data_IF_298263595814
#
_entry.id   IF_298263595814
#
_cell.length_a   1.000
_cell.length_b   1.000
_cell.length_c   1.000
_cell.angle_alpha   90.00
_cell.angle_beta   90.00
_cell.angle_gamma   90.00
#
_symmetry.space_group_name_H-M   'P 1'
#
loop_
_entity.id
_entity.type
_entity.pdbx_description
1 polymer ?
#
# COMPACT_ATOMS: atom_id res chain seq x y z
N UNK A 1 9.43 -15.02 4.09
CA UNK A 1 9.11 -14.42 3.04
C UNK A 1 7.69 -14.58 3.17
N UNK A 2 7.15 -13.12 2.94
CA UNK A 2 5.73 -12.51 2.64
C UNK A 2 5.39 -12.35 1.13
N UNK A 3 3.78 -13.01 0.62
CA UNK A 3 3.95 -12.59 -0.30
C UNK A 3 2.04 -12.81 -0.75
N UNK A 4 1.46 -12.10 -1.25
CA UNK A 4 -0.08 -11.82 -2.06
C UNK A 4 -0.36 -13.42 -2.90
N UNK A 5 -1.06 -14.06 -2.63
CA UNK A 5 -1.35 -15.18 -3.59
C UNK A 5 -2.72 -14.91 -4.50
N UNK A 6 -3.25 -14.64 -3.81
CA UNK A 6 -4.87 -14.17 -4.14
C UNK A 6 -5.61 -12.75 -3.28
N UNK A 7 -6.83 -12.32 -3.96
CA UNK A 7 -7.49 -11.03 -3.96
C UNK A 7 -8.66 -11.30 -3.84
N UNK A 8 -9.87 -11.69 -3.31
CA UNK A 8 -11.03 -11.66 -3.92
C UNK A 8 -12.35 -10.51 -3.16
N UNK A 9 -13.24 -10.11 -3.75
CA UNK A 9 -13.65 -9.41 -3.48
C UNK A 9 -15.29 -9.50 -4.19
N UNK A 10 -16.44 -9.54 -3.54
CA UNK A 10 -17.72 -9.44 -4.02
C UNK A 10 -18.75 -8.36 -3.40
N UNK A 11 -19.69 -8.01 -4.01
CA UNK A 11 -20.41 -6.83 -3.57
C UNK A 11 -19.69 -5.75 -3.49
N UNK A 12 -19.18 -5.00 -3.88
CA UNK A 12 -18.26 -3.84 -3.64
C UNK A 12 -18.63 -2.82 -4.81
N UNK A 13 -19.04 -1.56 -4.64
CA UNK A 13 -18.90 -0.33 -5.50
C UNK A 13 -18.97 -1.13 -6.81
N UNK A 14 -18.54 -1.48 -7.72
CA UNK A 14 -18.44 -1.76 -8.95
C UNK A 14 -18.28 -3.30 -9.57
N UNK A 15 -18.29 -3.82 -8.12
CA UNK A 15 -18.01 -5.12 -8.33
C UNK A 15 -19.40 -5.81 -7.73
N UNK A 16 -20.44 -6.61 -8.37
CA UNK A 16 -21.30 -7.07 -8.34
C UNK A 16 -21.38 -8.66 -7.92
N UNK A 17 -20.21 -9.27 -9.01
CA UNK A 17 -19.84 -10.66 -8.41
C UNK A 17 -18.98 -10.67 -7.74
N UNK A 18 -18.94 -11.88 -7.23
CA UNK A 18 -17.35 -12.73 -6.72
C UNK A 18 -16.45 -12.32 -8.20
N UNK A 19 -15.37 -11.75 -7.64
CA UNK A 19 -13.99 -11.19 -8.71
C UNK A 19 -12.68 -11.88 -7.91
N UNK A 20 -11.51 -11.88 -8.23
CA UNK A 20 -10.41 -12.75 -7.98
C UNK A 20 -9.12 -12.25 -8.61
N UNK A 21 -8.55 -11.58 -7.99
CA UNK A 21 -7.43 -11.24 -8.54
C UNK A 21 -5.87 -12.53 -7.95
N UNK A 22 -5.52 -13.13 -9.02
CA UNK A 22 -4.49 -14.08 -8.92
C UNK A 22 -3.43 -13.52 -8.68
N UNK A 23 -2.26 -13.89 -7.84
CA UNK A 23 -1.03 -13.65 -8.07
C UNK A 23 -0.02 -14.62 -7.64
N UNK A 24 -0.65 -15.80 -7.57
CA UNK A 24 -0.03 -17.35 -7.63
C UNK A 24 -0.01 -17.68 -9.14
N UNK A 25 1.89 -18.11 -9.47
CA UNK A 25 1.93 -19.12 -10.41
C UNK A 25 0.72 -19.93 -10.67
N UNK A 26 0.53 -20.60 -11.93
CA UNK A 26 -0.18 -21.64 -12.73
C UNK A 26 0.73 -22.94 -12.62
N UNK A 27 0.19 -24.20 -12.87
CA UNK A 27 1.16 -25.40 -13.22
C UNK A 27 1.50 -25.18 -14.01
N UNK A 28 1.38 -24.46 -14.88
CA UNK A 28 2.00 -24.35 -16.49
C UNK A 28 2.73 -23.67 -16.60
N UNK A 29 3.34 -22.98 -16.05
CA UNK A 29 3.99 -22.12 -15.15
C UNK A 29 5.32 -21.98 -14.92
N UNK A 30 5.81 -23.35 -14.51
CA UNK A 30 7.22 -23.96 -13.38
C UNK A 30 8.18 -23.97 -14.22
N UNK A 31 8.52 -23.05 -15.48
CA UNK A 31 9.65 -23.16 -16.17
C UNK A 31 10.11 -21.58 -15.70
N UNK A 32 9.41 -20.67 -15.13
CA UNK A 32 9.79 -19.24 -14.94
C UNK A 32 10.21 -18.51 -13.68
N UNK A 33 10.18 -19.18 -12.85
CA UNK A 33 10.02 -18.20 -11.48
C UNK A 33 10.80 -19.69 -10.32
N UNK A 34 11.44 -19.42 -9.22
CA UNK A 34 11.98 -20.29 -8.14
C UNK A 34 10.21 -19.83 -6.97
N UNK A 35 10.09 -18.92 -6.90
CA UNK A 35 9.01 -18.62 -6.27
C UNK A 35 7.41 -19.33 -6.40
N UNK A 36 6.57 -19.12 -6.01
CA UNK A 36 5.51 -19.81 -6.10
C UNK A 36 4.29 -17.97 -6.42
N UNK A 37 4.66 -16.97 -6.83
CA UNK A 37 3.72 -15.73 -6.99
C UNK A 37 4.58 -15.24 -8.14
N UNK A 38 3.66 -14.26 -8.58
CA UNK A 38 3.74 -13.03 -9.63
C UNK A 38 4.81 -12.13 -8.52
N UNK A 39 6.08 -11.37 -9.18
CA UNK A 39 6.76 -10.16 -8.49
C UNK A 39 6.08 -8.93 -8.82
N UNK A 40 5.91 -8.97 -10.29
CA UNK A 40 4.54 -8.02 -10.60
C UNK A 40 3.58 -8.40 -11.48
N UNK A 41 2.30 -7.67 -10.85
CA UNK A 41 0.80 -7.56 -11.94
C UNK A 41 0.29 -6.21 -12.62
N UNK A 42 0.45 -5.75 -13.64
CA UNK A 42 -0.27 -4.87 -14.43
C UNK A 42 -2.00 -5.37 -14.49
N UNK A 43 -3.04 -4.12 -13.74
CA UNK A 43 -4.17 -4.06 -13.97
C UNK A 43 -4.35 -2.91 -15.51
N UNK A 44 -4.57 -3.77 -16.37
CA UNK A 44 -5.26 -3.08 -16.98
C UNK A 44 -6.63 -2.73 -17.97
N UNK A 45 -6.88 -1.58 -18.28
CA UNK A 45 -8.61 -1.68 -18.69
C UNK A 45 -8.54 -0.38 -19.00
N UNK A 46 -9.46 -0.24 -19.64
CA UNK A 46 -10.48 1.26 -19.92
C UNK A 46 -11.08 1.57 -18.58
N UNK A 47 -11.60 3.09 -19.19
CA UNK A 47 -11.50 4.29 -17.60
C UNK A 47 -13.08 3.79 -17.46
N UNK A 48 -13.27 3.58 -16.08
CA UNK A 48 -14.21 3.03 -15.31
C UNK A 48 -14.86 1.72 -15.30
N UNK A 49 -13.59 0.42 -15.49
CA UNK A 49 -13.45 -0.64 -15.70
C UNK A 49 -13.44 -1.72 -14.43
N UNK A 50 -13.27 -0.62 -13.34
CA UNK A 50 -12.89 -0.76 -12.04
C UNK A 50 -11.71 -1.31 -11.18
N UNK A 51 -10.87 -0.83 -11.96
CA UNK A 51 -9.23 -1.02 -11.70
C UNK A 51 -9.09 -0.28 -10.55
N UNK A 52 -9.21 0.93 -10.24
CA UNK A 52 -8.95 1.50 -8.84
C UNK A 52 -10.01 1.11 -8.24
N UNK A 53 -11.45 0.61 -7.96
CA UNK A 53 -12.50 -0.12 -7.18
C UNK A 53 -11.75 -1.16 -6.41
N UNK A 54 -10.85 -2.03 -7.54
CA UNK A 54 -10.12 -3.25 -6.64
C UNK A 54 -9.06 -2.87 -5.28
N UNK A 55 -7.86 -1.86 -5.83
CA UNK A 55 -7.13 -1.32 -5.28
C UNK A 55 -7.60 -0.67 -4.14
N UNK A 56 -9.09 0.20 -4.28
CA UNK A 56 -9.78 0.35 -2.42
C UNK A 56 -10.87 -0.71 -2.56
N UNK A 57 -11.00 -1.78 -2.77
CA UNK A 57 -11.54 -2.86 -1.81
C UNK A 57 -10.39 -3.16 -0.96
N UNK A 58 -9.22 -3.55 -1.50
CA UNK A 58 -7.83 -4.12 -0.63
C UNK A 58 -7.72 -3.12 0.45
N UNK A 59 -7.65 -1.60 0.41
CA UNK A 59 -7.54 -0.32 1.19
C UNK A 59 -8.83 -0.68 2.37
N UNK A 60 -9.83 -0.59 1.52
CA UNK A 60 -11.46 -0.99 2.97
C UNK A 60 -11.18 -2.43 3.55
N UNK A 61 -10.69 -3.60 3.07
CA UNK A 61 -10.64 -4.44 3.73
C UNK A 61 -9.51 -4.55 4.79
N UNK A 62 -8.16 -3.49 4.46
CA UNK A 62 -7.43 -3.21 5.18
C UNK A 62 -7.77 -2.50 6.15
N UNK A 63 -8.06 -1.25 6.06
CA UNK A 63 -8.92 -0.62 7.04
C UNK A 63 -9.88 -1.13 8.19
N UNK A 64 -10.54 -1.87 7.91
CA UNK A 64 -11.41 -2.17 8.58
C UNK A 64 -10.91 -3.39 9.57
N UNK A 65 -9.47 -3.78 9.35
CA UNK A 65 -9.18 -5.40 9.81
C UNK A 65 -8.18 -4.08 11.07
N UNK A 66 -7.62 -3.11 10.58
CA UNK A 66 -7.03 -2.63 11.35
C UNK A 66 -7.90 -1.76 12.41
N UNK A 67 -8.96 -1.14 12.23
CA UNK A 67 -9.91 -0.48 13.14
C UNK A 67 -10.91 -1.29 14.02
N UNK A 68 -11.02 -2.37 13.57
CA UNK A 68 -12.36 -2.87 14.12
C UNK A 68 -12.29 -3.02 15.36
N UNK A 69 -11.18 -3.25 16.00
CA UNK A 69 -11.05 -3.10 17.96
C UNK A 69 -11.45 -1.78 18.28
N UNK A 70 -11.69 -0.63 17.79
CA UNK A 70 -11.36 0.94 17.60
C UNK A 70 -13.26 1.25 17.77
N UNK A 71 -14.04 0.17 16.92
CA UNK A 71 -15.57 0.50 16.67
C UNK A 71 -16.37 0.28 17.98
N UNK A 72 -16.84 0.97 18.39
CA UNK A 72 -17.37 0.74 20.05
C UNK A 72 -18.94 0.40 19.38
N UNK A 73 -19.62 -0.33 20.19
CA UNK A 73 -20.80 -1.24 19.71
C UNK A 73 -22.03 -0.42 19.79
N UNK A 74 -22.66 -1.30 18.47
CA UNK A 74 -23.46 -0.20 17.66
C UNK A 74 -23.34 0.32 16.46
N UNK A 75 -21.90 1.20 16.50
CA UNK A 75 -21.47 1.65 15.76
C UNK A 75 -22.10 0.91 14.38
N UNK A 76 -21.39 1.76 13.12
CA UNK A 76 -22.03 1.60 11.89
C UNK A 76 -20.43 1.22 11.42
N UNK A 77 -20.35 0.07 10.43
CA UNK A 77 -19.20 -0.55 9.97
C UNK A 77 -19.11 0.18 8.58
N UNK A 78 -17.99 0.59 7.78
CA UNK A 78 -17.74 0.90 6.31
C UNK A 78 -18.14 -0.56 5.68
N UNK A 79 -19.54 -0.05 4.64
CA UNK A 79 -19.90 -0.51 4.24
C UNK A 79 -20.42 0.36 2.53
N UNK A 80 -19.92 -0.62 1.57
CA UNK A 80 -20.05 0.51 0.05
C UNK A 80 -20.47 -0.69 -0.69
N UNK A 81 -21.89 -1.61 -0.93
CA UNK A 81 -21.68 -2.41 -1.87
C UNK A 81 -22.66 -1.92 -3.26
N UNK A 82 -22.48 -2.79 -4.43
CA UNK A 82 -23.18 -2.63 -5.75
C UNK A 82 -24.56 -2.28 -5.05
N UNK A 83 -24.49 -0.95 -6.05
CA UNK A 83 -25.85 -0.12 -5.77
C UNK A 83 -26.69 -0.46 -7.22
N UNK A 84 -26.43 -1.15 -8.07
CA UNK A 84 -27.00 -1.09 -9.31
C UNK A 84 -28.04 -2.32 -9.59
N UNK A 85 -28.05 -3.06 -8.25
CA UNK A 85 -28.71 -4.38 -8.36
C UNK A 85 -29.62 -4.60 -6.96
N UNK A 86 -30.46 -6.15 -6.79
CA UNK A 86 -31.16 -6.21 -6.12
C UNK A 86 -30.13 -7.34 -4.77
N UNK A 87 -29.09 -7.01 -4.81
CA UNK A 87 -27.98 -7.45 -3.89
C UNK A 87 -27.21 -6.55 -3.60
N UNK A 88 -27.69 -4.93 -3.60
CA UNK A 88 -27.59 -3.76 -2.76
C UNK A 88 -27.26 -3.54 -1.22
N UNK A 89 -28.17 -5.14 -0.74
CA UNK A 89 -28.10 -4.95 0.56
C UNK A 89 -27.76 -6.40 1.26
N UNK A 90 -26.84 -6.65 0.17
CA UNK A 90 -26.11 -8.17 0.88
C UNK A 90 -24.41 -7.90 1.08
N UNK A 91 -24.11 -8.22 1.77
CA UNK A 91 -23.00 -8.36 2.34
C UNK A 91 -21.98 -8.37 1.50
N UNK A 92 -20.75 -7.30 1.98
CA UNK A 92 -19.98 -7.08 0.82
C UNK A 92 -18.57 -8.28 1.61
N UNK A 93 -17.96 -9.08 0.99
CA UNK A 93 -16.76 -10.10 0.75
C UNK A 93 -15.96 -9.92 0.32
N UNK A 94 -14.69 -10.17 1.36
CA UNK A 94 -13.16 -9.95 1.26
C UNK A 94 -12.64 -10.92 1.65
N UNK A 95 -11.57 -11.22 0.69
CA UNK A 95 -10.40 -12.66 1.17
C UNK A 95 -9.25 -12.22 0.65
N UNK A 96 -8.05 -13.11 0.94
CA UNK A 96 -7.20 -12.55 0.76
C UNK A 96 -6.05 -14.02 1.42
N UNK A 97 -5.24 -14.78 0.06
CA UNK A 97 -4.94 -15.66 0.37
C UNK A 97 -3.46 -15.08 0.17
N UNK A 98 -2.03 -15.78 1.35
CA UNK A 98 -1.13 -14.76 0.86
C UNK A 98 -0.02 -16.23 2.33
N UNK A 99 1.04 -15.65 1.82
CA UNK A 99 2.48 -16.34 2.67
C UNK A 99 2.48 -15.40 3.74
N UNK A 100 2.77 -15.86 4.74
CA UNK A 100 3.42 -15.27 6.10
C UNK A 100 3.95 -15.98 7.13
N UNK A 101 5.87 -15.87 6.98
CA UNK A 101 6.58 -17.17 7.52
C UNK A 101 6.58 -18.03 6.74
N UNK A 102 6.83 -18.33 5.17
CA UNK A 102 6.49 -19.75 4.92
C UNK A 102 5.76 -20.18 5.12
N UNK A 103 4.50 -19.87 5.63
CA UNK A 103 3.22 -20.61 5.77
C UNK A 103 1.87 -19.93 4.94
N UNK A 104 1.09 -20.58 4.05
CA UNK A 104 0.15 -19.87 3.59
C UNK A 104 -0.98 -19.89 4.32
N UNK A 105 -2.15 -19.11 4.30
CA UNK A 105 -3.13 -18.72 4.98
C UNK A 105 -4.13 -18.15 3.80
N UNK A 106 -5.11 -18.36 3.97
CA UNK A 106 -6.50 -17.41 3.55
C UNK A 106 -7.70 -17.25 4.80
N UNK A 107 -7.72 -15.46 4.81
CA UNK A 107 -8.56 -14.66 5.56
C UNK A 107 -9.37 -13.95 4.90
N UNK A 108 -10.70 -13.72 5.51
CA UNK A 108 -11.69 -13.45 4.82
C UNK A 108 -12.86 -13.17 5.84
N UNK A 109 -13.41 -11.94 5.11
CA UNK A 109 -15.12 -11.76 6.15
C UNK A 109 -16.19 -11.44 5.15
N UNK A 110 -17.05 -11.41 5.63
CA UNK A 110 -18.22 -10.18 5.25
C UNK A 110 -18.62 -9.77 6.29
N UNK A 111 -19.00 -8.53 5.33
CA UNK A 111 -19.87 -7.64 6.40
C UNK A 111 -20.74 -6.93 5.68
N UNK A 112 -21.86 -6.63 6.68
CA UNK A 112 -22.66 -5.08 6.24
C UNK A 112 -22.25 -4.06 6.79
N UNK A 113 -23.57 -3.34 7.05
CA UNK A 113 -23.14 -1.68 7.52
C UNK A 113 -23.48 -2.09 9.47
N UNK A 114 -23.92 -2.74 9.83
CA UNK A 114 -24.18 -3.32 11.17
C UNK A 114 -23.61 -3.91 11.91
N UNK A 115 -23.28 -5.17 11.42
CA UNK A 115 -22.17 -6.83 11.78
C UNK A 115 -21.16 -7.14 10.21
N UNK A 116 -20.08 -8.17 11.48
CA UNK A 116 -19.82 -8.88 10.53
C UNK A 116 -20.54 -9.84 10.33
N UNK A 117 -20.73 -10.68 9.31
CA UNK A 117 -21.80 -11.82 8.92
C UNK A 117 -21.10 -13.07 8.90
N UNK A 118 -20.02 -13.00 8.60
CA UNK A 118 -18.89 -14.10 8.53
C UNK A 118 -17.42 -13.68 8.87
N UNK A 119 -16.36 -14.80 8.93
CA UNK A 119 -15.27 -14.76 9.15
C UNK A 119 -14.68 -16.03 9.27
N UNK A 120 -13.64 -15.82 8.65
CA UNK A 120 -12.66 -16.93 8.76
C UNK A 120 -11.27 -16.63 8.40
N UNK A 121 -10.24 -17.79 9.20
CA UNK A 121 -8.69 -17.79 8.97
C UNK A 121 -9.11 -19.11 8.65
N UNK A 122 -7.96 -20.24 7.83
CA UNK A 122 -7.42 -20.84 7.56
C UNK A 122 -5.84 -20.70 7.19
N UNK A 123 -5.00 -22.17 7.42
CA UNK A 123 -4.04 -22.36 7.26
C UNK A 123 -3.84 -23.68 6.13
N UNK A 124 -2.93 -23.34 5.09
CA UNK A 124 -3.19 -23.54 3.98
C UNK A 124 -2.02 -24.82 3.84
N UNK A 125 -2.12 -25.68 3.72
CA UNK A 125 -0.88 -27.02 3.61
C UNK A 125 -0.46 -27.14 2.46
N UNK A 126 1.46 -27.31 1.99
CA UNK A 126 1.68 -27.29 0.89
C UNK A 126 1.08 -28.60 -0.68
N UNK A 127 0.06 -29.49 0.21
CA UNK A 127 -0.78 -30.51 -0.59
C UNK A 127 -2.32 -29.84 -0.73
N UNK A 128 -2.71 -28.39 -0.82
CA UNK A 128 -3.48 -27.19 -1.02
C UNK A 128 -5.15 -27.70 0.43
N UNK A 129 -4.88 -28.89 1.16
CA UNK A 129 -5.33 -28.79 2.20
C UNK A 129 -5.84 -27.95 3.19
N UNK A 130 -6.69 -27.26 3.71
CA UNK A 130 -7.17 -25.84 4.67
C UNK A 130 -7.56 -26.75 6.33
N UNK A 131 -7.15 -26.38 6.55
CA UNK A 131 -7.15 -26.45 8.22
C UNK A 131 -7.39 -25.12 9.18
N UNK A 132 -8.77 -25.68 9.33
CA UNK A 132 -9.50 -23.90 9.77
C UNK A 132 -8.80 -23.67 11.96
N UNK A 133 -8.43 -22.47 11.53
CA UNK A 133 -7.87 -22.28 12.46
C UNK A 133 -9.35 -21.02 13.37
N UNK A 134 -10.43 -20.76 12.88
CA UNK A 134 -11.39 -20.34 13.34
C UNK A 134 -12.55 -19.76 11.89
N UNK A 135 -13.42 -20.15 12.71
CA UNK A 135 -14.75 -19.88 11.46
C UNK A 135 -15.82 -19.25 11.96
N UNK A 136 -16.78 -17.79 11.57
CA UNK A 136 -17.14 -17.59 11.84
C UNK A 136 -18.87 -17.57 11.44
N UNK A 137 -19.76 -18.21 11.63
CA UNK A 137 -21.18 -17.90 11.06
C UNK A 137 -22.30 -17.22 11.98
N UNK A 138 -23.44 -17.31 11.20
CA UNK A 138 -24.89 -17.37 11.66
C UNK A 138 -25.05 -18.33 13.35
N UNK A 139 -24.52 -19.12 13.48
CA UNK A 139 -24.43 -20.15 14.60
C UNK A 139 -23.28 -19.37 15.58
N UNK A 140 -22.68 -18.74 15.43
CA UNK A 140 -21.24 -18.65 15.93
C UNK A 140 -20.10 -18.57 15.54
N UNK A 141 -18.88 -18.32 16.72
CA UNK A 141 -17.54 -18.60 16.20
C UNK A 141 -16.98 -20.18 16.70
N UNK A 142 -16.48 -20.74 16.01
CA UNK A 142 -15.88 -22.10 16.06
C UNK A 142 -14.59 -22.35 16.31
N UNK A 143 -13.56 -22.00 17.23
CA UNK A 143 -12.17 -22.18 17.11
C UNK A 143 -11.65 -23.78 17.58
N UNK A 144 -10.38 -23.61 16.70
CA UNK A 144 -9.39 -24.69 16.60
C UNK A 144 -8.68 -24.89 17.69
N UNK A 145 -9.09 -25.85 19.30
CA UNK A 145 -7.95 -25.05 20.27
C UNK A 145 -6.78 -26.09 20.35
N UNK A 146 -6.65 -26.72 19.18
CA UNK A 146 -5.15 -26.76 18.83
C UNK A 146 -4.56 -26.26 17.90
N UNK A 147 -5.21 -26.17 17.07
CA UNK A 147 -4.51 -24.91 15.97
C UNK A 147 -3.90 -23.90 16.23
N UNK A 148 -5.65 -23.40 16.61
CA UNK A 148 -5.97 -22.04 17.28
C UNK A 148 -5.62 -21.43 18.59
N UNK A 149 -5.30 -22.20 19.90
CA UNK A 149 -5.53 -22.05 20.83
C UNK A 149 -5.85 -20.73 21.85
N UNK A 150 -5.20 -19.35 21.43
CA UNK A 150 -5.04 -18.25 21.29
C UNK A 150 -6.45 -17.56 21.40
N UNK A 151 -7.82 -17.85 19.99
CA UNK A 151 -8.77 -17.59 20.27
C UNK A 151 -9.36 -18.34 21.20
N UNK A 152 -9.91 -18.93 22.04
CA UNK A 152 -10.35 -19.80 23.41
C UNK A 152 -10.56 -18.73 24.03
N UNK A 153 -11.87 -19.24 24.68
CA UNK A 153 -13.03 -18.09 25.62
C UNK A 153 -12.77 -16.85 25.01
N UNK A 154 -12.34 -16.31 23.61
CA UNK A 154 -12.52 -15.30 23.10
C UNK A 154 -13.89 -14.73 22.23
N UNK A 155 -14.48 -15.54 21.69
CA UNK A 155 -15.97 -15.81 21.42
C UNK A 155 -16.82 -14.90 21.49
N UNK A 156 -17.44 -14.94 23.18
CA UNK A 156 -18.02 -14.50 24.17
C UNK A 156 -18.04 -12.82 24.01
N UNK A 157 -16.86 -12.72 23.71
CA UNK A 157 -16.22 -11.44 24.09
C UNK A 157 -16.00 -10.71 22.72
N UNK A 158 -16.29 -11.42 21.70
CA UNK A 158 -16.45 -10.53 20.39
C UNK A 158 -17.75 -9.74 20.24
N UNK A 159 -18.25 -8.45 19.70
CA UNK A 159 -19.30 -8.05 19.53
C UNK A 159 -19.58 -8.34 18.16
N UNK A 160 -20.81 -8.66 17.48
CA UNK A 160 -21.07 -8.70 16.11
C UNK A 160 -20.47 -7.35 14.84
N UNK A 161 -20.18 -6.09 15.80
CA UNK A 161 -19.13 -5.39 14.45
C UNK A 161 -17.92 -5.24 14.72
N UNK A 162 -17.34 -6.47 15.37
CA UNK A 162 -15.80 -6.39 15.31
C UNK A 162 -15.68 -8.03 14.71
N UNK A 163 -14.35 -7.86 14.20
CA UNK A 163 -13.41 -8.93 13.67
C UNK A 163 -13.35 -9.86 14.79
N UNK A 164 -13.48 -11.20 14.70
CA UNK A 164 -12.64 -12.19 15.97
C UNK A 164 -10.86 -11.53 16.18
N UNK A 165 -10.39 -11.79 14.69
CA UNK A 165 -8.96 -11.95 14.57
C UNK A 165 -7.85 -10.55 15.01
N UNK A 166 -8.85 -9.16 14.81
CA UNK A 166 -8.43 -8.43 15.28
C UNK A 166 -8.58 -8.24 16.95
N UNK A 167 -9.74 -8.78 17.84
CA UNK A 167 -9.73 -8.94 19.09
C UNK A 167 -8.68 -9.74 19.38
N UNK A 168 -8.48 -10.89 18.71
CA UNK A 168 -7.41 -11.87 19.48
C UNK A 168 -6.39 -11.52 19.55
N UNK A 169 -5.64 -10.18 18.58
CA UNK A 169 -4.73 -9.94 18.25
C UNK A 169 -4.39 -8.77 19.04
N UNK A 170 -5.07 -8.12 19.31
CA UNK A 170 -5.29 -6.91 20.82
C UNK A 170 -5.09 -7.69 22.06
N UNK A 171 -5.82 -8.90 22.16
CA UNK A 171 -5.83 -9.05 23.88
C UNK A 171 -4.60 -10.02 23.93
N UNK A 172 -3.36 -9.98 22.74
CA UNK A 172 -2.23 -10.86 23.01
C UNK A 172 -1.90 -12.49 22.34
N UNK A 173 -2.78 -12.28 21.45
CA UNK A 173 -2.43 -13.62 20.44
C UNK A 173 -1.61 -13.09 19.70
N UNK A 174 -0.35 -14.32 19.26
CA UNK A 174 0.87 -14.28 19.05
C UNK A 174 0.46 -14.66 17.47
N UNK A 175 -0.01 -15.87 16.76
CA UNK A 175 -0.49 -15.61 14.99
C UNK A 175 -1.41 -14.37 14.91
N UNK A 176 -2.36 -14.15 15.70
CA UNK A 176 -3.32 -12.58 15.12
C UNK A 176 -2.42 -11.51 15.00
N UNK A 177 -1.69 -11.53 16.38
CA UNK A 177 -0.72 -9.93 16.08
C UNK A 177 0.52 -10.43 14.54
N UNK A 178 0.74 -11.38 14.03
CA UNK A 178 1.84 -11.28 12.92
C UNK A 178 0.65 -11.18 11.90
N UNK A 179 -0.37 -11.38 12.03
CA UNK A 179 -1.44 -11.38 10.89
C UNK A 179 -1.93 -9.98 10.71
N UNK A 180 -2.03 -9.68 11.41
CA UNK A 180 -2.57 -8.00 11.97
C UNK A 180 -1.53 -7.10 11.12
N UNK A 181 -0.12 -7.86 11.62
CA UNK A 181 1.58 -7.31 11.28
C UNK A 181 1.38 -7.39 9.66
N UNK A 182 1.46 -8.32 9.30
CA UNK A 182 1.38 -8.42 7.85
C UNK A 182 -0.09 -7.53 6.84
N UNK A 183 -1.22 -7.15 7.52
CA UNK A 183 -1.59 -6.12 6.59
C UNK A 183 -1.46 -4.56 7.09
N UNK A 184 -0.91 -4.69 8.47
CA UNK A 184 -0.10 -3.05 8.81
C UNK A 184 1.18 -2.75 7.96
N UNK A 185 1.77 -3.99 7.78
CA UNK A 185 3.35 -3.58 7.54
C UNK A 185 3.38 -3.92 6.09
N UNK A 186 3.40 -5.16 5.32
CA UNK A 186 3.65 -6.00 4.08
C UNK A 186 2.98 -5.14 3.27
N UNK A 187 1.98 -4.99 3.44
CA UNK A 187 1.02 -4.38 2.25
C UNK A 187 0.58 -2.38 2.32
N UNK A 188 1.12 -2.22 1.08
CA UNK A 188 1.00 -0.45 0.83
C UNK A 188 0.45 -0.42 0.16
N UNK A 189 -0.47 0.97 0.11
CA UNK A 189 -1.24 0.98 -0.96
C UNK A 189 -1.07 2.66 -1.34
N UNK A 190 -1.00 2.81 -2.43
CA UNK A 190 -0.40 4.31 -3.17
C UNK A 190 -1.65 4.72 -3.99
N UNK A 191 -2.94 5.21 -3.38
CA UNK A 191 -3.85 5.86 -4.31
C UNK A 191 -3.19 7.23 -4.45
N UNK A 192 -3.22 7.32 -5.74
CA UNK A 192 -3.03 8.57 -6.51
C UNK A 192 -3.43 9.55 -6.03
N UNK A 193 -4.13 10.35 -5.02
CA UNK A 193 -4.86 11.38 -4.66
C UNK A 193 -3.88 12.11 -3.33
N UNK A 194 -3.40 11.33 -2.71
CA UNK A 194 -2.42 11.57 -1.51
C UNK A 194 -0.90 12.16 -1.94
N UNK A 195 -0.20 13.00 -2.52
CA UNK A 195 1.19 13.20 -3.16
C UNK A 195 1.60 14.07 -1.72
N UNK A 196 1.76 14.87 -0.54
CA UNK A 196 2.64 15.47 -0.14
C UNK A 196 3.27 14.95 1.20
N UNK A 197 2.79 13.56 1.54
CA UNK A 197 3.29 12.78 2.77
C UNK A 197 4.17 11.89 2.16
N UNK A 198 4.51 11.29 1.02
CA UNK A 198 5.04 11.00 0.20
C UNK A 198 6.51 11.32 -0.26
N UNK A 199 6.35 12.63 -0.51
CA UNK A 199 7.26 13.40 -1.04
C UNK A 199 8.40 13.62 0.21
N UNK A 200 7.84 14.01 1.56
CA UNK A 200 8.75 13.72 2.96
C UNK A 200 8.93 12.49 3.15
N UNK A 201 8.39 11.77 3.08
CA UNK A 201 8.89 10.05 2.88
C UNK A 201 9.94 9.83 2.31
N UNK A 202 9.99 9.78 1.01
CA UNK A 202 11.06 9.70 0.47
C UNK A 202 12.67 10.75 0.58
N UNK A 203 12.11 12.32 1.07
CA UNK A 203 12.92 12.49 1.18
C UNK A 203 13.56 12.54 2.56
N UNK A 204 12.97 12.04 3.59
CA UNK A 204 13.74 11.26 4.86
C UNK A 204 14.58 10.22 4.44
N UNK A 205 13.77 9.24 3.87
CA UNK A 205 14.97 7.73 3.67
C UNK A 205 15.89 8.20 3.22
N UNK A 206 16.01 9.28 1.97
CA UNK A 206 17.27 9.60 1.17
C UNK A 206 18.28 9.94 2.68
N UNK A 207 17.51 10.71 3.62
CA UNK A 207 18.37 11.60 4.86
C UNK A 207 19.26 10.40 5.83
N UNK A 208 18.17 9.79 6.32
CA UNK A 208 18.51 8.65 7.55
C UNK A 208 18.43 7.53 7.03
N UNK A 209 18.46 6.99 5.91
CA UNK A 209 18.82 5.79 5.23
C UNK A 209 20.16 5.58 4.40
N UNK A 210 21.21 5.79 4.73
CA UNK A 210 22.42 5.49 4.09
C UNK A 210 22.46 4.50 2.52
N UNK A 211 22.16 3.44 2.63
CA UNK A 211 21.47 1.90 1.84
C UNK A 211 20.74 2.55 1.15
N UNK A 212 19.04 2.99 1.49
CA UNK A 212 18.36 3.69 0.20
C UNK A 212 18.55 4.64 0.28
N UNK A 213 19.56 5.36 0.13
CA UNK A 213 20.08 6.93 -0.53
C UNK A 213 20.80 6.50 -1.52
N UNK A 214 21.92 5.48 -1.08
CA UNK A 214 22.75 5.18 -2.42
C UNK A 214 21.72 4.43 -3.78
N UNK A 215 20.52 3.52 -3.52
CA UNK A 215 20.15 3.14 -4.37
C UNK A 215 19.15 4.10 -4.98
N UNK A 216 18.71 5.13 -4.35
CA UNK A 216 17.78 6.05 -4.76
C UNK A 216 18.34 6.68 -5.87
N UNK A 217 19.63 7.13 -5.30
CA UNK A 217 20.45 7.97 -6.09
C UNK A 217 21.13 7.51 -7.64
N UNK A 218 21.29 6.35 -7.20
CA UNK A 218 21.71 4.93 -8.83
C UNK A 218 20.61 4.91 -9.04
N UNK A 219 19.46 5.11 -8.93
CA UNK A 219 18.64 5.03 -10.03
C UNK A 219 18.05 6.36 -10.72
N UNK A 220 18.18 7.48 -9.91
CA UNK A 220 18.10 8.66 -10.48
C UNK A 220 18.75 9.31 -11.45
N UNK A 221 20.24 8.86 -11.41
CA UNK A 221 20.95 8.80 -12.35
C UNK A 221 20.91 7.74 -13.42
N UNK A 222 20.06 6.63 -13.30
CA UNK A 222 20.29 5.90 -14.84
C UNK A 222 18.74 6.66 -15.46
N UNK A 223 17.84 6.88 -14.49
CA UNK A 223 16.48 7.29 -15.34
C UNK A 223 17.05 8.86 -16.01
N UNK A 224 18.27 9.54 -15.65
CA UNK A 224 18.69 10.78 -15.83
C UNK A 224 17.52 12.12 -15.40
N UNK A 225 17.26 11.99 -14.69
CA UNK A 225 16.25 12.96 -13.82
C UNK A 225 17.37 14.42 -14.05
N UNK A 226 16.98 15.26 -14.18
CA UNK A 226 17.79 16.70 -14.27
C UNK A 226 18.89 17.20 -12.71
N UNK A 227 18.27 16.28 -12.00
CA UNK A 227 19.10 16.57 -10.50
C UNK A 227 20.08 15.69 -10.40
N UNK A 228 21.08 16.09 -9.49
CA UNK A 228 22.79 15.46 -8.83
C UNK A 228 22.20 14.68 -7.79
N UNK A 229 21.69 15.47 -6.89
CA UNK A 229 21.02 14.61 -5.87
C UNK A 229 19.83 15.73 -4.93
N UNK A 230 19.24 15.11 -3.80
CA UNK A 230 18.28 16.17 -3.08
C UNK A 230 18.64 15.94 -1.87
N UNK A 231 18.39 17.21 -0.69
CA UNK A 231 18.59 17.33 0.33
C UNK A 231 17.23 18.10 0.82
N UNK A 232 17.26 18.18 2.59
CA UNK A 232 16.65 18.92 3.38
C UNK A 232 16.85 19.53 4.03
N UNK A 233 16.39 20.94 3.97
CA UNK A 233 16.42 22.33 4.67
C UNK A 233 15.59 22.37 5.84
N UNK A 234 16.07 22.19 7.45
CA UNK A 234 15.16 22.61 8.08
C UNK A 234 15.13 23.73 8.49
N UNK A 235 13.48 24.59 8.51
CA UNK A 235 14.28 25.39 9.03
C UNK A 235 12.80 26.17 10.33
N UNK A 236 12.95 26.63 11.72
CA UNK A 236 11.85 27.30 12.52
C UNK A 236 10.42 28.21 11.17
N UNK A 237 9.47 27.42 11.84
CA UNK A 237 8.39 28.45 10.87
C UNK A 237 8.43 30.14 11.14
N UNK A 238 8.98 30.19 9.92
CA UNK A 238 8.42 32.20 10.02
C UNK A 238 7.24 32.42 9.57
N UNK A 239 6.02 33.30 10.28
CA UNK A 239 4.77 33.86 10.00
C UNK A 239 4.97 34.70 8.83
N UNK A 240 6.27 35.53 8.73
CA UNK A 240 6.53 36.20 7.68
C UNK A 240 6.47 35.31 6.03
N UNK A 241 6.90 34.36 6.13
CA UNK A 241 7.27 33.48 4.58
C UNK A 241 5.62 33.09 4.38
N UNK A 242 4.23 33.74 4.58
CA UNK A 242 3.31 33.30 3.96
C UNK A 242 3.02 34.53 3.19
N UNK A 243 2.06 34.11 2.29
CA UNK A 243 1.86 34.69 0.99
C UNK A 243 1.14 35.81 1.89
N UNK A 244 1.24 37.39 1.07
CA UNK A 244 0.73 38.22 1.51
C UNK A 244 -1.02 38.32 1.30
N UNK A 245 -1.14 37.88 0.02
CA UNK A 245 -2.42 37.22 -0.42
C UNK A 245 -3.52 36.52 0.55
N UNK A 246 -2.49 36.06 1.51
CA UNK A 246 -3.46 34.98 2.09
C UNK A 246 -4.57 35.31 3.54
N UNK A 247 -5.58 35.03 3.36
CA UNK A 247 -6.67 35.43 4.24
C UNK A 247 -5.98 35.28 5.53
N UNK A 248 -6.79 36.86 6.00
CA UNK A 248 -6.19 36.80 7.72
C UNK A 248 -6.61 35.55 8.77
N UNK A 249 -7.72 35.10 8.44
CA UNK A 249 -8.16 34.09 9.15
C UNK A 249 -7.61 32.73 9.29
N UNK A 250 -7.21 32.49 8.09
CA UNK A 250 -5.88 31.29 7.57
C UNK A 250 -4.92 31.64 7.95
N UNK A 251 -4.21 32.71 7.45
CA UNK A 251 -2.63 33.10 8.22
C UNK A 251 -2.60 33.44 10.09
N UNK A 252 -4.16 32.94 11.01
CA UNK A 252 -3.78 33.05 12.45
C UNK A 252 -4.21 31.90 12.59
N UNK A 253 -4.93 30.87 11.75
CA UNK A 253 -4.95 29.45 12.23
C UNK A 253 -3.60 29.06 11.57
N UNK A 254 -2.82 29.15 10.68
CA UNK A 254 -1.40 28.85 10.17
C UNK A 254 -0.62 29.31 11.44
N UNK A 255 -0.19 30.48 11.64
CA UNK A 255 0.61 30.78 12.98
C UNK A 255 0.29 30.35 14.13
N UNK A 256 -0.92 30.20 14.59
CA UNK A 256 -0.94 29.21 15.99
C UNK A 256 -0.86 27.69 15.95
N UNK A 257 -0.99 27.00 14.42
CA UNK A 257 -0.58 25.77 14.69
C UNK A 257 0.69 25.36 14.42
N UNK A 258 1.66 26.57 13.61
CA UNK A 258 2.99 26.11 13.03
C UNK A 258 4.45 26.82 13.85
N UNK A 259 3.36 28.12 14.78
CA UNK A 259 4.96 28.31 15.86
C UNK A 259 5.41 27.46 16.57
N UNK A 260 6.64 27.79 16.38
CA UNK A 260 7.57 26.14 17.13
C UNK A 260 7.72 25.21 16.57
N UNK A 261 7.12 25.16 15.66
CA UNK A 261 7.22 23.94 14.54
C UNK A 261 8.32 24.47 13.79
N UNK A 262 9.43 23.07 12.76
CA UNK A 262 10.04 23.22 12.26
C UNK A 262 9.40 23.21 10.97
N UNK A 263 9.44 23.88 10.08
CA UNK A 263 9.48 23.80 8.54
C UNK A 263 10.58 23.24 8.12
N UNK A 264 10.31 21.71 7.04
CA UNK A 264 11.53 21.07 6.38
C UNK A 264 11.14 21.36 4.65
N UNK A 265 12.15 22.03 3.85
CA UNK A 265 11.86 22.39 2.63
C UNK A 265 12.87 21.13 1.81
N UNK A 266 12.23 20.27 0.79
CA UNK A 266 12.83 19.34 0.02
C UNK A 266 14.26 20.41 -1.08
N UNK A 267 15.31 20.18 -0.91
CA UNK A 267 15.80 21.07 -2.46
C UNK A 267 16.93 20.00 -2.92
N UNK A 268 16.22 20.27 -4.43
CA UNK A 268 17.38 19.65 -5.63
C UNK A 268 18.56 20.45 -6.08
N UNK A 269 19.41 19.62 -5.97
CA UNK A 269 21.17 19.92 -6.51
C UNK A 269 21.11 20.14 -7.56
N UNK A 270 21.34 20.74 -8.44
CA UNK A 270 22.26 20.77 -9.65
C UNK A 270 23.56 21.65 -9.96
N UNK A 271 24.02 20.98 -11.30
CA UNK A 271 25.07 21.19 -11.59
C UNK A 271 25.20 22.60 -12.40
N UNK A 272 26.05 23.54 -11.85
CA UNK A 272 25.84 24.78 -12.65
C UNK A 272 27.72 24.39 -14.15
N UNK A 273 27.40 24.61 -15.06
CA UNK A 273 28.38 24.77 -15.98
C UNK A 273 28.83 25.96 -16.60
N UNK A 274 30.20 25.87 -17.21
CA UNK A 274 30.47 27.08 -17.91
C UNK A 274 29.58 26.90 -19.66
N UNK A 275 30.56 27.45 -20.57
CA UNK A 275 30.40 27.65 -21.71
C UNK A 275 30.82 26.66 -22.67
N UNK A 276 31.82 25.88 -22.02
CA UNK A 276 32.52 24.37 -22.56
C UNK A 276 32.23 23.17 -22.04
N UNK A 277 30.59 23.18 -20.95
CA UNK A 277 30.17 22.07 -20.34
C UNK A 277 31.11 21.77 -19.44
N UNK A 278 32.03 22.38 -18.46
CA UNK A 278 33.00 22.02 -17.30
C UNK A 278 31.85 22.55 -16.01
N UNK A 279 31.78 21.55 -15.50
CA UNK A 279 31.16 22.24 -13.96
C UNK A 279 31.95 22.91 -13.27
N UNK A 280 31.35 23.72 -12.70
CA UNK A 280 31.52 25.25 -12.28
C UNK A 280 31.27 24.99 -10.60
N UNK A 281 30.50 24.54 -9.93
CA UNK A 281 29.67 24.51 -8.87
C UNK A 281 28.48 23.46 -9.04
N UNK A 282 27.69 23.56 -7.72
CA UNK A 282 26.57 22.84 -7.37
C UNK A 282 25.54 24.04 -6.87
N UNK A 283 24.60 23.87 -7.70
CA UNK A 283 23.75 24.54 -6.17
C UNK A 283 22.14 24.24 -6.11
N UNK A 284 22.16 25.05 -5.00
CA UNK A 284 20.55 24.06 -4.48
C UNK A 284 19.42 24.57 -4.59
N UNK A 285 18.18 24.52 -4.95
CA UNK A 285 16.57 25.03 -5.61
C UNK A 285 15.54 24.24 -4.52
N UNK A 286 14.79 25.29 -4.81
CA UNK A 286 13.58 25.04 -3.94
C UNK A 286 13.41 23.32 -5.26
N UNK A 287 12.45 22.32 -4.27
CA UNK A 287 11.91 21.60 -5.39
C UNK A 287 11.06 21.58 -5.86
N UNK A 288 10.08 22.30 -5.56
CA UNK A 288 8.86 21.94 -6.02
C UNK A 288 8.83 23.28 -6.60
N UNK A 289 9.79 24.33 -7.49
CA UNK A 289 9.45 25.26 -8.14
C UNK A 289 10.22 24.61 -9.39
N UNK A 290 11.46 24.24 -8.83
CA UNK A 290 12.66 23.90 -10.12
C UNK A 290 11.73 22.14 -11.29
N UNK A 291 11.62 21.66 -10.33
CA UNK A 291 11.21 20.16 -10.61
C UNK A 291 9.82 20.00 -11.69
N UNK A 292 10.26 19.30 -12.62
CA UNK A 292 8.75 19.07 -13.29
C UNK A 292 8.07 17.96 -12.51
N UNK A 293 7.01 18.45 -12.54
CA UNK A 293 5.38 17.12 -12.59
C UNK A 293 5.67 15.62 -12.63
N UNK A 294 6.46 14.96 -13.60
CA UNK A 294 6.72 14.18 -13.84
C UNK A 294 8.31 13.47 -12.72
N UNK A 295 8.91 14.57 -12.83
CA UNK A 295 10.66 14.42 -11.89
C UNK A 295 9.63 14.70 -10.71
N UNK A 296 9.10 15.20 -9.83
CA UNK A 296 8.34 15.27 -8.64
C UNK A 296 7.47 13.75 -8.31
N UNK A 297 6.31 13.83 -9.26
CA UNK A 297 5.99 12.09 -9.00
C UNK A 297 7.01 11.34 -8.61
N UNK A 298 8.00 10.62 -9.77
CA UNK A 298 8.71 9.59 -9.75
C UNK A 298 9.46 10.14 -7.86
N UNK A 299 9.51 11.14 -7.81
CA UNK A 299 10.76 11.37 -6.63
C UNK A 299 9.67 10.97 -5.57
N UNK A 300 8.16 11.47 -5.26
CA UNK A 300 7.25 11.06 -4.30
C UNK A 300 7.09 9.58 -4.12
N UNK A 301 7.07 8.52 -5.54
CA UNK A 301 7.08 7.00 -5.33
C UNK A 301 8.10 6.25 -4.95
N UNK A 302 9.24 7.01 -5.38
CA UNK A 302 10.34 6.27 -5.07
C UNK A 302 10.40 5.59 -3.56
N UNK A 303 10.35 6.90 -2.66
CA UNK A 303 10.64 6.24 -1.27
C UNK A 303 9.88 4.84 -0.97
N UNK A 304 8.28 4.79 -1.15
CA UNK A 304 7.66 3.59 -0.68
C UNK A 304 7.78 2.40 -1.63
N UNK A 305 8.62 2.64 -3.08
CA UNK A 305 9.06 1.65 -3.83
C UNK A 305 10.19 0.82 -3.35
N UNK A 306 11.41 1.73 -3.14
CA UNK A 306 12.66 1.10 -2.57
C UNK A 306 12.04 0.64 -0.69
N UNK A 307 11.30 1.29 0.15
CA UNK A 307 10.84 0.56 0.87
C UNK A 307 10.57 -0.54 0.96
N UNK A 308 9.78 -0.83 -0.21
CA UNK A 308 8.93 -2.51 -0.51
C UNK A 308 10.32 -3.03 -0.87
N UNK A 309 10.58 -2.90 -1.64
CA UNK A 309 12.00 -3.61 -2.36
C UNK A 309 12.73 -4.03 -1.66
N UNK A 310 13.00 -3.50 -0.52
CA UNK A 310 14.21 -4.06 0.52
C UNK A 310 13.53 -4.44 1.85
N UNK A 311 12.27 -4.37 1.93
CA UNK A 311 11.69 -5.26 2.90
C UNK A 311 10.60 -6.35 2.68
N UNK A 312 11.00 -6.59 1.13
CA UNK A 312 9.96 -7.57 0.83
C UNK A 312 8.32 -7.20 0.79
N UNK A 313 8.02 -6.49 0.82
CA UNK A 313 6.54 -5.99 1.01
C UNK A 313 5.72 -6.55 -0.12
N UNK A 314 4.49 -6.16 -0.42
CA UNK A 314 3.28 -5.75 -1.49
C UNK A 314 3.41 -4.48 -1.67
N UNK A 315 3.38 -3.78 -2.97
CA UNK A 315 3.16 -2.42 -3.38
C UNK A 315 1.91 -2.47 -4.46
N UNK A 316 0.51 -1.67 -3.67
CA UNK A 316 -0.45 -1.47 -4.97
C UNK A 316 -0.21 0.02 -5.16
N UNK A 317 -0.33 0.10 -6.73
CA UNK A 317 -0.07 1.56 -6.93
C UNK A 317 -1.26 1.42 -8.13
N UNK A 318 -2.14 2.47 -7.45
CA UNK A 318 -3.21 3.11 -8.58
C UNK A 318 -2.61 4.47 -9.25
N UNK A 319 -2.90 4.15 -10.44
CA UNK A 319 -2.33 4.86 -11.87
C UNK A 319 -0.85 5.37 -12.14
N UNK A 320 0.27 4.15 -12.06
CA UNK A 320 1.32 4.18 -11.88
C UNK A 320 1.99 5.10 -12.94
N UNK A 321 1.35 5.20 -14.11
CA UNK A 321 1.85 6.29 -15.41
C UNK A 321 1.65 7.38 -15.16
N UNK A 322 0.50 8.34 -14.39
CA UNK A 322 -0.22 8.99 -14.12
C UNK A 322 1.15 9.89 -14.21
N UNK A 323 0.92 11.25 -14.82
CA UNK A 323 2.13 12.53 -14.77
C UNK A 323 3.36 12.03 -15.12
N UNK A 324 3.75 10.48 -15.64
CA UNK A 324 5.45 10.31 -15.74
C UNK A 324 5.30 9.83 -17.48
N UNK A 325 6.60 10.21 -17.93
CA UNK A 325 7.05 9.34 -19.06
C UNK A 325 6.97 8.03 -18.88
N UNK A 326 6.41 7.35 -20.08
CA UNK A 326 6.03 5.90 -20.15
C UNK A 326 7.95 5.29 -20.29
N UNK A 327 9.00 5.78 -19.88
CA UNK A 327 10.32 4.76 -19.90
C UNK A 327 10.34 5.61 -18.57
N UNK A 328 10.03 5.89 -17.67
CA UNK A 328 10.17 6.14 -16.11
C UNK A 328 9.61 4.92 -15.49
N UNK A 329 7.95 4.97 -15.90
CA UNK A 329 7.57 3.85 -15.64
C UNK A 329 7.80 1.97 -15.82
N UNK A 330 8.08 2.48 -16.91
CA UNK A 330 8.82 0.89 -17.34
C UNK A 330 9.86 0.78 -16.36
N UNK A 331 10.22 1.99 -16.20
CA UNK A 331 12.15 1.53 -15.24
C UNK A 331 12.33 1.10 -13.70
N UNK A 332 10.67 1.69 -13.31
CA UNK A 332 10.75 1.42 -12.33
C UNK A 332 9.50 -0.11 -11.79
N UNK A 333 8.96 -0.57 -12.91
CA UNK A 333 8.78 -1.62 -13.29
C UNK A 333 9.63 -2.92 -12.84
N UNK A 334 10.89 -2.27 -13.52
CA UNK A 334 12.39 -3.16 -13.93
C UNK A 334 12.92 -3.66 -12.87
N UNK A 335 12.74 -2.64 -11.67
CA UNK A 335 13.13 -2.54 -10.45
C UNK A 335 12.46 -4.09 -9.39
N UNK A 336 11.24 -4.28 -9.81
CA UNK A 336 10.81 -5.81 -9.58
C UNK A 336 10.86 -7.05 -10.02
N UNK A 337 10.88 -6.87 -11.64
CA UNK A 337 11.19 -7.74 -12.36
C UNK A 337 12.66 -7.94 -12.64
N UNK A 338 13.58 -7.57 -12.30
CA UNK A 338 15.24 -7.60 -11.64
C UNK A 338 15.28 -8.02 -10.77
N UNK A 339 15.99 -9.82 -10.60
CA UNK A 339 16.22 -10.85 -9.36
C UNK A 339 17.03 -9.88 -8.30
N UNK A 340 18.32 -9.15 -9.60
CA UNK A 340 19.39 -8.88 -8.78
C UNK A 340 18.91 -7.16 -7.98
N UNK A 341 18.08 -6.79 -8.57
CA UNK A 341 17.75 -6.13 -7.67
C UNK A 341 16.42 -6.35 -6.49
N UNK A 342 15.51 -6.93 -6.83
CA UNK A 342 14.44 -7.54 -5.68
C UNK A 342 15.10 -8.82 -5.39
N UNK A 343 15.97 -8.74 -4.90
CA UNK A 343 16.25 -9.97 -3.91
C UNK A 343 15.59 -10.71 -2.78
N UNK A 344 14.68 -9.37 -2.51
CA UNK A 344 13.38 -10.12 -1.03
C UNK A 344 12.41 -10.44 -1.50
N UNK A 345 11.96 -10.51 -2.85
CA UNK A 345 11.07 -10.89 -3.51
C UNK A 345 9.57 -9.95 -3.37
N UNK A 346 10.12 -8.56 -3.10
CA UNK A 346 8.61 -7.64 -3.32
C UNK A 346 8.13 -8.14 -4.81
N UNK A 347 6.52 -7.38 -4.07
CA UNK A 347 5.41 -7.53 -5.20
C UNK A 347 4.50 -6.22 -5.77
N UNK A 348 4.74 -5.88 -7.02
CA UNK A 348 4.07 -5.10 -7.20
C UNK A 348 2.78 -4.63 -8.17
N UNK A 349 1.64 -4.56 -7.44
CA UNK A 349 0.51 -4.60 -8.57
C UNK A 349 -0.16 -3.36 -8.64
N UNK A 350 -0.07 -2.55 -9.83
CA UNK A 350 -0.31 -1.35 -10.57
C UNK A 350 -1.59 -1.10 -11.45
N UNK A 351 -2.15 -0.28 -11.08
CA UNK A 351 -3.26 0.02 -12.60
C UNK A 351 -2.27 0.77 -13.61
N UNK A 352 -2.97 1.09 -14.72
CA UNK A 352 -2.01 1.88 -15.80
C UNK A 352 -3.07 1.39 -16.96
N UNK A 353 -3.08 2.57 -17.65
CA UNK A 353 -3.67 3.05 -18.82
C UNK A 353 -2.40 2.91 -20.38
N UNK A 354 -1.07 2.54 -19.91
CA UNK A 354 -0.10 2.18 -20.33
C UNK A 354 -0.10 1.21 -21.14
N UNK A 355 -0.05 0.97 -22.37
CA UNK A 355 -0.01 -0.40 -22.97
C UNK A 355 1.13 -1.06 -23.21
N UNK A 356 2.35 -0.18 -23.32
CA UNK A 356 3.41 -0.14 -23.34
C UNK A 356 4.03 -1.11 -22.40
N UNK A 357 3.52 -1.01 -21.24
CA UNK A 357 3.80 -1.97 -19.92
C UNK A 357 3.44 -3.07 -19.76
N UNK A 358 2.81 -3.72 -20.69
CA UNK A 358 2.20 -4.79 -20.95
C UNK A 358 3.05 -5.68 -22.22
N UNK A 359 4.20 -4.82 -22.71
CA UNK A 359 5.19 -5.89 -23.45
C UNK A 359 6.63 -6.29 -23.01
#
# INVERSE_FOLDING_TARGET
MNALLRFTIENFRSFAERKSLVLSHTSLDESCSSQPFLRVCALYGANSSGKSNLVNALARMRYIILNSVKVNDGEDLEYEPFLLSDKKNEPTLYELEFILSDKQYRYGFSNDSKKIVQEWLYCVNPNNSEIPLFIRDHEGIGVSEKDFPEGVDMEERTNDNRLFLSLVAQLGGSLAKKIIGFFSKSINILSGLETDDYLTFSARMIKEEKNVAALMKNFFKRVQLGFSDVTTRTQDFDAQSLPDNMPEELKKLLVSNLTGKKSVSILSVHGCYDSEGNLMENRTFPFDEMESEGTKKLFEISGPIFDTLLEGKILFVDELDAKMHPLLSRELVRLFTDESINTEGAQLIFTTHDTNLLS
#
